data_IF_336442663047
#
_entry.id   IF_336442663047
#
_cell.length_a   1.000
_cell.length_b   1.000
_cell.length_c   1.000
_cell.angle_alpha   90.00
_cell.angle_beta   90.00
_cell.angle_gamma   90.00
#
_symmetry.space_group_name_H-M   'P 1'
#
loop_
_entity.id
_entity.type
_entity.pdbx_description
1 polymer ?
#
# COMPACT_ATOMS: atom_id res chain seq x y z
N UNK A 1 11.64 50.49 61.29
CA UNK A 1 11.79 48.96 61.92
C UNK A 1 11.97 48.16 60.30
N UNK A 2 12.89 47.48 60.24
CA UNK A 2 12.73 46.64 58.99
C UNK A 2 11.60 45.33 58.68
N UNK A 3 11.01 45.17 57.99
CA UNK A 3 9.86 44.33 57.70
C UNK A 3 10.69 43.27 57.05
N UNK A 4 10.57 42.30 57.86
CA UNK A 4 11.43 40.76 57.40
C UNK A 4 10.16 40.48 56.03
N UNK A 5 11.15 39.48 55.08
CA UNK A 5 10.57 39.16 54.08
C UNK A 5 9.41 37.79 55.11
N UNK A 6 8.53 38.06 54.88
CA UNK A 6 7.30 36.93 55.28
C UNK A 6 6.50 36.25 54.28
N UNK A 7 7.09 35.28 53.95
CA UNK A 7 6.52 34.42 52.90
C UNK A 7 5.64 35.05 51.99
N UNK A 8 4.51 34.72 51.67
CA UNK A 8 3.80 35.26 50.27
C UNK A 8 3.30 36.66 50.61
N UNK A 9 3.88 37.39 51.61
CA UNK A 9 3.70 38.86 51.87
C UNK A 9 5.13 40.03 51.81
N UNK A 10 6.36 38.83 51.58
CA UNK A 10 7.58 39.39 50.43
C UNK A 10 7.23 39.81 49.68
N UNK A 11 8.26 40.81 49.08
CA UNK A 11 8.03 41.76 47.83
C UNK A 11 8.80 40.92 46.75
N UNK A 12 8.09 40.70 45.47
CA UNK A 12 8.68 40.30 44.19
C UNK A 12 8.95 41.57 43.51
N UNK A 13 9.79 41.59 42.44
CA UNK A 13 10.25 41.94 40.89
C UNK A 13 9.27 41.43 39.97
N UNK A 14 8.22 41.87 39.13
CA UNK A 14 7.52 41.68 38.18
C UNK A 14 8.57 41.90 36.44
N UNK A 15 8.49 40.40 36.59
CA UNK A 15 9.77 40.23 34.83
C UNK A 15 9.23 40.68 33.98
N UNK A 16 8.26 41.56 33.86
CA UNK A 16 7.51 42.05 32.69
C UNK A 16 7.64 44.45 32.93
N UNK A 17 7.22 44.88 33.77
CA UNK A 17 7.30 46.06 34.45
C UNK A 17 8.62 46.46 35.11
N UNK A 18 9.08 45.78 35.65
CA UNK A 18 10.55 45.56 37.08
C UNK A 18 9.57 46.43 37.87
N UNK A 19 8.29 46.97 38.41
CA UNK A 19 7.28 47.33 39.77
C UNK A 19 7.76 45.78 40.62
N UNK A 20 7.47 46.23 41.80
CA UNK A 20 7.79 45.29 43.39
C UNK A 20 6.14 45.52 43.61
N UNK A 21 5.70 44.13 43.40
CA UNK A 21 4.37 43.58 44.20
C UNK A 21 4.58 42.67 45.08
N UNK A 22 3.88 42.19 46.10
CA UNK A 22 3.37 41.04 46.77
C UNK A 22 3.38 39.72 46.19
N UNK A 23 3.95 39.20 46.61
CA UNK A 23 4.12 37.40 46.16
C UNK A 23 2.89 37.16 46.03
N UNK A 24 1.91 37.35 47.08
CA UNK A 24 0.19 37.20 47.00
C UNK A 24 0.01 37.57 45.69
N UNK A 25 0.44 38.67 45.39
CA UNK A 25 -0.57 39.32 43.98
C UNK A 25 0.41 39.17 42.62
N UNK A 26 1.27 38.26 42.71
CA UNK A 26 1.82 38.01 41.43
C UNK A 26 1.22 36.48 41.27
N UNK A 27 1.71 36.71 40.11
CA UNK A 27 1.38 35.06 39.61
C UNK A 27 2.48 34.77 38.15
N UNK A 28 2.62 33.27 37.85
CA UNK A 28 2.93 32.89 36.79
C UNK A 28 2.20 32.75 35.19
N UNK A 29 3.05 33.85 34.40
CA UNK A 29 2.18 33.61 33.05
C UNK A 29 2.71 32.29 32.29
N UNK A 30 2.30 31.96 31.27
CA UNK A 30 2.31 30.38 30.26
C UNK A 30 3.30 30.53 30.35
N UNK A 31 4.67 31.17 29.63
CA UNK A 31 6.23 31.48 29.04
C UNK A 31 6.86 31.49 30.67
N UNK A 32 6.69 31.62 31.58
CA UNK A 32 7.11 31.39 32.47
C UNK A 32 7.69 32.59 33.62
N UNK A 33 7.43 33.70 33.20
CA UNK A 33 7.60 34.91 33.71
C UNK A 33 6.35 35.09 34.86
N UNK A 34 7.38 35.68 36.20
CA UNK A 34 6.13 35.63 37.57
C UNK A 34 5.94 37.60 37.18
N UNK A 35 5.06 37.86 37.13
CA UNK A 35 4.09 39.23 36.69
C UNK A 35 2.69 39.58 37.93
N UNK A 36 3.26 40.91 38.36
CA UNK A 36 1.44 41.22 38.04
C UNK A 36 0.52 40.65 37.82
N UNK A 37 -0.44 40.26 38.79
CA UNK A 37 -2.18 39.75 38.86
C UNK A 37 -2.70 40.66 37.71
N UNK A 38 -2.53 42.24 37.74
CA UNK A 38 -3.08 43.19 36.80
C UNK A 38 -2.04 43.33 35.27
N UNK A 39 -0.93 42.84 35.62
CA UNK A 39 -0.04 42.71 34.49
C UNK A 39 -0.26 41.38 33.46
N UNK A 40 -0.63 40.49 33.69
CA UNK A 40 -0.76 39.10 33.40
C UNK A 40 -1.92 38.75 32.41
N UNK A 41 -1.33 38.02 31.23
CA UNK A 41 -1.73 38.21 29.72
C UNK A 41 -2.34 36.25 29.86
N UNK A 42 -3.48 36.25 29.18
CA UNK A 42 -3.57 34.83 29.18
C UNK A 42 -3.05 34.48 27.51
N UNK A 43 -2.69 32.98 27.73
CA UNK A 43 -1.84 32.28 26.60
C UNK A 43 -3.33 32.72 25.24
N UNK A 44 -2.26 32.87 24.20
CA UNK A 44 -2.96 33.09 23.17
C UNK A 44 -3.78 31.52 22.87
N UNK A 45 -4.77 31.90 21.93
CA UNK A 45 -5.72 30.51 21.54
C UNK A 45 -4.64 29.90 21.10
N UNK A 46 -4.50 30.59 19.65
CA UNK A 46 -3.59 29.89 18.54
C UNK A 46 -2.19 28.84 18.69
N UNK A 47 -2.09 29.50 20.27
CA UNK A 47 -0.42 28.42 20.85
C UNK A 47 -1.24 27.35 21.71
N UNK A 48 -2.70 27.18 22.18
CA UNK A 48 -3.43 25.96 22.87
C UNK A 48 -3.15 24.63 21.81
N UNK A 49 -3.17 23.60 22.34
CA UNK A 49 -3.36 22.88 21.77
C UNK A 49 -4.38 22.51 21.41
N UNK A 50 -5.37 22.42 19.99
CA UNK A 50 -6.77 22.02 19.73
C UNK A 50 -6.54 20.22 20.20
N UNK A 51 -7.63 20.18 20.92
CA UNK A 51 -7.73 18.76 21.25
C UNK A 51 -8.71 18.35 20.52
N UNK A 52 -8.45 17.95 18.97
CA UNK A 52 -9.60 17.09 17.95
C UNK A 52 -10.03 16.27 18.68
N UNK A 53 -11.52 15.81 19.09
CA UNK A 53 -12.07 14.53 19.57
C UNK A 53 -11.18 13.50 18.48
N UNK A 54 -11.15 12.30 18.88
CA UNK A 54 -10.90 11.20 18.39
C UNK A 54 -11.90 10.86 17.42
N UNK A 55 -11.16 10.69 15.67
CA UNK A 55 -12.03 10.70 14.55
C UNK A 55 -12.47 8.81 14.96
N UNK A 56 -14.09 8.32 14.68
CA UNK A 56 -13.63 7.26 14.98
C UNK A 56 -13.79 6.32 13.81
N UNK A 57 -13.22 7.05 12.37
CA UNK A 57 -13.33 6.35 11.29
C UNK A 57 -11.62 6.67 11.09
N UNK A 58 -11.06 7.26 11.38
CA UNK A 58 -9.36 7.32 11.63
C UNK A 58 -8.49 5.95 12.36
N UNK A 59 -7.91 4.98 11.55
CA UNK A 59 -7.50 4.19 12.40
C UNK A 59 -5.97 4.91 12.30
N UNK A 60 -5.66 4.15 13.42
CA UNK A 60 -4.62 5.11 14.30
C UNK A 60 -3.08 4.39 13.62
N UNK A 61 -3.31 2.88 13.53
CA UNK A 61 -2.03 2.19 12.18
C UNK A 61 -2.90 1.94 11.11
N UNK A 62 -3.51 2.33 10.12
CA UNK A 62 -3.58 1.87 8.68
C UNK A 62 -3.05 0.39 8.44
N UNK A 63 -3.47 -0.06 8.28
CA UNK A 63 -2.83 -1.23 7.50
C UNK A 63 -4.04 -2.20 6.58
N UNK A 64 -4.47 -2.12 5.82
CA UNK A 64 -5.63 -2.38 4.56
C UNK A 64 -4.99 -3.41 4.19
N UNK A 65 -5.36 -4.67 3.77
CA UNK A 65 -5.21 -5.58 2.89
C UNK A 65 -4.98 -4.97 1.75
N UNK A 66 -3.96 -5.70 0.69
CA UNK A 66 -3.52 -5.03 -0.13
C UNK A 66 -4.57 -5.39 -1.11
N UNK A 67 -5.16 -4.47 -1.52
CA UNK A 67 -6.66 -4.73 -2.72
C UNK A 67 -5.89 -4.30 -4.00
N UNK A 68 -4.21 -4.12 -4.37
CA UNK A 68 -3.99 -4.51 -5.82
C UNK A 68 -4.54 -5.22 -6.55
N UNK A 69 -4.82 -4.85 -7.86
CA UNK A 69 -5.19 -6.06 -8.76
C UNK A 69 -4.06 -6.97 -8.85
N UNK A 70 -3.71 -7.80 -9.07
CA UNK A 70 -2.86 -8.70 -9.90
C UNK A 70 -2.33 -8.19 -10.60
N UNK A 71 -0.87 -8.34 -10.57
CA UNK A 71 -0.12 -7.44 -11.56
C UNK A 71 0.37 -8.22 -12.11
N UNK A 72 0.49 -7.79 -13.80
CA UNK A 72 0.83 -8.46 -15.03
C UNK A 72 2.26 -8.50 -15.09
N UNK A 73 2.52 -10.18 -15.41
CA UNK A 73 4.27 -10.48 -14.98
C UNK A 73 4.65 -10.21 -16.85
N UNK A 74 5.22 -10.23 -17.00
CA UNK A 74 6.11 -10.42 -18.47
C UNK A 74 7.02 -11.72 -17.87
N UNK A 75 6.07 -12.30 -19.27
CA UNK A 75 6.59 -14.43 -19.25
C UNK A 75 8.47 -14.19 -19.85
N UNK A 76 9.00 -14.46 -19.78
CA UNK A 76 10.31 -15.35 -20.62
C UNK A 76 9.92 -15.65 -22.01
N UNK A 77 10.79 -15.02 -22.69
CA UNK A 77 10.64 -15.23 -24.19
C UNK A 77 10.58 -16.69 -24.97
N UNK A 78 9.69 -16.96 -25.52
CA UNK A 78 9.31 -17.83 -26.42
C UNK A 78 8.16 -19.10 -25.10
N UNK A 79 7.73 -18.43 -24.09
CA UNK A 79 7.32 -18.96 -22.68
C UNK A 79 6.07 -19.99 -22.88
N UNK A 80 5.56 -20.24 -24.20
CA UNK A 80 4.33 -21.42 -24.76
C UNK A 80 4.84 -22.49 -25.17
N UNK A 81 4.49 -23.48 -24.94
CA UNK A 81 4.93 -24.62 -25.51
C UNK A 81 3.87 -25.79 -26.05
N UNK A 82 3.67 -25.86 -27.14
CA UNK A 82 2.42 -26.78 -27.40
C UNK A 82 2.50 -27.79 -27.01
N UNK A 83 1.53 -28.93 -27.10
CA UNK A 83 1.51 -30.42 -26.21
C UNK A 83 2.21 -31.28 -27.87
N UNK A 84 1.67 -32.73 -27.89
CA UNK A 84 1.54 -33.11 -29.16
C UNK A 84 0.60 -32.68 -30.40
N UNK A 85 1.32 -32.78 -31.73
CA UNK A 85 0.28 -32.52 -32.44
C UNK A 85 -1.52 -33.12 -32.68
N UNK A 86 -2.30 -32.27 -32.90
CA UNK A 86 -3.57 -32.15 -32.40
C UNK A 86 -4.06 -32.33 -31.54
N UNK A 87 -3.31 -31.96 -30.32
CA UNK A 87 -3.75 -31.28 -29.07
C UNK A 87 -4.24 -29.37 -28.87
N UNK A 88 -4.97 -29.44 -27.65
CA UNK A 88 -5.43 -27.83 -27.96
C UNK A 88 -4.20 -27.40 -26.68
N UNK A 89 -3.90 -28.45 -26.10
CA UNK A 89 -3.44 -28.35 -24.52
C UNK A 89 -2.02 -27.41 -24.60
N UNK A 90 -1.72 -26.29 -24.07
CA UNK A 90 -0.24 -25.81 -24.12
C UNK A 90 0.48 -25.11 -22.75
N UNK A 91 1.16 -25.68 -22.70
CA UNK A 91 2.22 -25.28 -21.33
C UNK A 91 2.81 -24.14 -21.34
N UNK A 92 3.21 -23.50 -20.03
CA UNK A 92 3.13 -22.07 -20.21
C UNK A 92 4.74 -22.22 -19.17
N UNK A 93 5.78 -22.02 -19.57
CA UNK A 93 7.06 -21.65 -18.71
C UNK A 93 6.86 -20.15 -17.33
N UNK A 94 6.58 -20.32 -16.24
CA UNK A 94 6.64 -18.57 -15.41
C UNK A 94 7.26 -18.96 -14.43
N UNK A 95 8.46 -18.31 -13.90
CA UNK A 95 9.58 -18.78 -12.57
C UNK A 95 8.18 -18.67 -11.93
N UNK A 96 8.35 -19.59 -10.50
CA UNK A 96 8.24 -19.03 -9.66
C UNK A 96 6.36 -18.26 -9.37
N UNK A 97 5.86 -19.08 -10.18
CA UNK A 97 4.24 -18.57 -10.25
C UNK A 97 3.37 -17.99 -9.35
N UNK A 98 3.64 -19.04 -8.56
CA UNK A 98 2.76 -18.76 -7.21
C UNK A 98 1.67 -19.17 -7.01
N UNK A 99 0.99 -19.76 -8.49
CA UNK A 99 -0.74 -19.86 -9.03
C UNK A 99 -1.21 -21.30 -8.56
N UNK A 100 -2.14 -21.82 -8.22
CA UNK A 100 -2.73 -23.07 -7.86
C UNK A 100 -3.77 -23.49 -9.03
N UNK A 101 -4.02 -25.11 -9.12
CA UNK A 101 -4.77 -25.47 -10.30
C UNK A 101 -6.14 -24.92 -10.05
N UNK A 102 -7.14 -24.32 -10.83
CA UNK A 102 -8.16 -23.83 -11.27
C UNK A 102 -8.07 -22.17 -11.23
N UNK A 103 -6.96 -21.51 -10.94
CA UNK A 103 -6.71 -20.10 -11.06
C UNK A 103 -7.08 -19.68 -12.91
N UNK A 104 -7.22 -18.70 -12.94
CA UNK A 104 -7.82 -18.08 -13.83
C UNK A 104 -6.74 -17.25 -14.24
N UNK A 105 -6.05 -17.37 -15.70
CA UNK A 105 -4.90 -16.59 -16.09
C UNK A 105 -5.29 -15.84 -17.47
N UNK A 106 -4.95 -14.72 -17.68
CA UNK A 106 -5.45 -13.97 -18.94
C UNK A 106 -3.96 -14.08 -19.41
N UNK A 107 -3.80 -13.95 -20.93
CA UNK A 107 -2.49 -13.78 -21.61
C UNK A 107 -3.11 -12.48 -22.26
N UNK A 108 -1.12 -11.59 -22.73
CA UNK A 108 -1.48 -10.57 -23.39
C UNK A 108 -0.41 -10.55 -23.97
N UNK A 109 0.21 -9.69 -25.37
CA UNK A 109 0.86 -9.54 -26.33
C UNK A 109 1.96 -11.18 -26.46
N UNK A 110 0.80 -12.00 -27.04
CA UNK A 110 1.28 -13.04 -27.53
C UNK A 110 1.11 -13.65 -28.79
N UNK A 111 2.41 -13.63 -29.46
CA UNK A 111 2.73 -14.39 -31.14
C UNK A 111 2.13 -15.36 -31.53
N UNK A 112 1.41 -15.17 -32.41
CA UNK A 112 1.05 -17.12 -32.91
C UNK A 112 1.93 -17.66 -33.04
N UNK A 113 1.83 -19.18 -32.54
CA UNK A 113 2.50 -20.19 -32.63
C UNK A 113 2.08 -21.64 -32.86
N UNK A 114 2.49 -22.61 -33.83
CA UNK A 114 1.77 -24.14 -33.91
C UNK A 114 0.48 -23.80 -33.97
N UNK A 115 0.06 -23.33 -34.89
CA UNK A 115 -1.53 -23.51 -35.08
C UNK A 115 -2.43 -22.24 -34.22
N UNK A 116 -1.51 -22.14 -33.32
CA UNK A 116 -2.77 -20.97 -32.08
C UNK A 116 -2.03 -19.78 -32.55
N UNK A 117 -3.50 -19.40 -33.03
CA UNK A 117 -3.55 -17.46 -33.05
C UNK A 117 -3.23 -16.91 -31.86
N UNK A 118 -3.14 -15.53 -31.85
CA UNK A 118 -2.50 -14.86 -30.46
C UNK A 118 -4.38 -14.49 -30.11
N UNK A 119 -5.48 -14.14 -30.79
CA UNK A 119 -6.82 -14.28 -30.12
C UNK A 119 -7.30 -15.28 -29.79
N UNK A 120 -6.85 -16.27 -30.39
CA UNK A 120 -7.07 -17.28 -28.81
C UNK A 120 -6.44 -17.51 -27.83
N UNK A 121 -4.96 -17.19 -27.43
CA UNK A 121 -4.31 -16.99 -26.18
C UNK A 121 -4.90 -16.83 -25.65
N UNK A 122 -5.17 -15.09 -26.10
CA UNK A 122 -5.39 -13.72 -25.05
C UNK A 122 -6.67 -13.85 -25.24
N UNK A 123 -7.33 -15.08 -24.70
CA UNK A 123 -8.84 -14.66 -23.94
C UNK A 123 -8.95 -13.91 -23.48
N UNK A 124 -9.88 -12.93 -23.60
CA UNK A 124 -10.71 -11.56 -22.69
C UNK A 124 -11.09 -12.72 -21.69
N UNK A 125 -11.94 -13.65 -21.24
CA UNK A 125 -12.42 -14.23 -20.25
C UNK A 125 -10.81 -14.84 -19.12
N UNK A 126 -9.84 -15.55 -19.82
CA UNK A 126 -8.95 -16.12 -19.25
C UNK A 126 -9.27 -17.67 -19.22
N UNK A 127 -7.98 -18.13 -19.06
CA UNK A 127 -7.86 -20.08 -19.32
C UNK A 127 -7.57 -20.18 -17.72
N UNK A 128 -8.76 -21.22 -17.06
CA UNK A 128 -8.29 -21.70 -16.45
C UNK A 128 -7.19 -23.11 -15.89
N UNK A 129 -6.16 -22.66 -15.33
CA UNK A 129 -4.53 -23.74 -15.67
C UNK A 129 -4.91 -24.77 -14.81
N UNK A 130 -3.83 -25.20 -15.25
CA UNK A 130 -3.39 -26.91 -14.16
C UNK A 130 -1.73 -26.73 -13.82
N UNK A 131 -2.09 -25.99 -13.03
CA UNK A 131 -0.42 -26.38 -12.02
C UNK A 131 0.30 -27.88 -12.39
N UNK A 132 1.34 -27.87 -13.15
CA UNK A 132 2.62 -28.84 -12.96
C UNK A 132 3.54 -29.07 -11.96
N UNK A 133 4.37 -27.73 -12.09
CA UNK A 133 4.96 -27.22 -10.97
C UNK A 133 5.26 -25.93 -10.41
N UNK A 134 6.30 -25.38 -9.97
CA UNK A 134 6.45 -23.77 -9.01
C UNK A 134 6.58 -22.84 -10.34
N UNK A 135 7.31 -23.29 -11.40
CA UNK A 135 7.43 -23.27 -12.79
C UNK A 135 7.23 -23.10 -14.06
N UNK A 136 5.79 -23.74 -13.96
CA UNK A 136 4.99 -24.26 -15.04
C UNK A 136 3.32 -24.62 -14.85
N UNK A 137 2.74 -24.15 -15.94
CA UNK A 137 1.19 -25.09 -15.91
C UNK A 137 0.77 -24.93 -16.94
N UNK A 138 -0.01 -25.66 -17.35
CA UNK A 138 -1.11 -26.14 -18.70
C UNK A 138 -2.14 -25.40 -18.61
N UNK A 139 -2.83 -25.02 -19.97
CA UNK A 139 -4.14 -25.01 -20.16
C UNK A 139 -4.70 -25.14 -21.17
N UNK A 140 -5.75 -25.43 -21.46
CA UNK A 140 -6.82 -26.08 -22.70
C UNK A 140 -6.86 -24.34 -23.82
N UNK A 141 -6.49 -24.32 -25.01
CA UNK A 141 -6.90 -23.47 -25.58
C UNK A 141 -8.25 -23.25 -26.26
N UNK A 142 -9.29 -22.61 -26.52
CA UNK A 142 -10.54 -22.67 -26.70
C UNK A 142 -10.91 -22.83 -27.82
N UNK A 143 -10.15 -23.16 -28.79
CA UNK A 143 -9.75 -23.46 -30.23
C UNK A 143 -8.92 -23.40 -31.12
N UNK A 144 -8.26 -24.05 -31.57
CA UNK A 144 -7.08 -23.88 -32.64
C UNK A 144 -6.55 -25.93 -31.75
N UNK A 145 -5.72 -26.18 -32.59
CA UNK A 145 -4.67 -27.27 -32.20
C UNK A 145 -3.57 -27.17 -32.83
N UNK A 146 -2.54 -27.84 -31.88
CA UNK A 146 -1.10 -27.75 -32.00
C UNK A 146 -0.44 -28.72 -33.67
N UNK A 147 0.20 -27.65 -34.80
CA UNK A 147 -0.12 -28.20 -35.77
C UNK A 147 1.04 -30.01 -36.21
N UNK A 148 2.15 -29.02 -35.17
CA UNK A 148 3.33 -29.70 -35.42
C UNK A 148 3.87 -30.56 -33.94
N UNK A 149 3.85 -29.85 -32.85
CA UNK A 149 3.62 -30.17 -31.45
C UNK A 149 5.10 -29.97 -31.46
N UNK A 150 4.92 -29.65 -29.89
CA UNK A 150 5.88 -29.16 -29.48
C UNK A 150 7.26 -28.30 -29.60
N UNK A 151 6.73 -27.52 -29.85
CA UNK A 151 7.10 -26.23 -30.65
C UNK A 151 7.00 -25.17 -29.84
N UNK A 152 7.64 -24.39 -29.08
CA UNK A 152 7.75 -23.19 -28.23
C UNK A 152 7.77 -21.67 -29.29
N UNK A 153 7.00 -20.94 -28.43
CA UNK A 153 6.52 -19.93 -29.22
C UNK A 153 6.38 -18.95 -28.09
N UNK A 154 5.15 -17.90 -28.46
CA UNK A 154 4.47 -16.75 -28.16
C UNK A 154 5.34 -15.05 -27.89
N UNK A 155 6.56 -15.07 -28.49
CA UNK A 155 7.65 -14.20 -28.21
C UNK A 155 8.23 -13.99 -27.40
N UNK A 156 8.63 -12.26 -27.64
CA UNK A 156 9.48 -11.87 -26.31
C UNK A 156 8.53 -11.13 -25.22
N UNK A 157 6.70 -10.04 -25.25
CA UNK A 157 6.61 -9.65 -25.29
C UNK A 157 5.31 -9.97 -24.42
N UNK A 158 5.39 -11.30 -24.31
CA UNK A 158 4.17 -12.14 -23.94
C UNK A 158 4.29 -11.68 -22.09
N UNK A 159 2.98 -11.62 -21.90
CA UNK A 159 2.78 -11.42 -20.16
C UNK A 159 1.05 -11.91 -19.98
N UNK A 160 1.39 -12.54 -18.47
CA UNK A 160 0.35 -13.29 -17.73
C UNK A 160 0.07 -12.51 -16.82
N UNK A 161 -1.52 -12.27 -16.61
CA UNK A 161 -2.42 -11.71 -15.61
C UNK A 161 -3.58 -10.70 -15.72
N UNK A 162 -4.37 -10.42 -15.02
CA UNK A 162 -4.53 -10.57 -13.47
C UNK A 162 -4.79 -12.13 -13.33
N UNK A 163 -4.50 -12.69 -12.03
CA UNK A 163 -5.23 -14.15 -11.54
C UNK A 163 -6.49 -13.75 -11.23
N UNK A 164 -7.53 -14.50 -10.94
CA UNK A 164 -8.54 -14.12 -10.72
C UNK A 164 -8.40 -15.78 -9.59
N UNK A 165 -8.38 -15.23 -8.62
CA UNK A 165 -8.33 -16.60 -7.31
C UNK A 165 -9.85 -16.32 -6.70
N UNK A 166 -10.22 -17.60 -7.44
CA UNK A 166 -11.71 -18.29 -7.23
C UNK A 166 -11.58 -18.33 -5.75
N UNK A 167 -12.44 -17.63 -4.60
CA UNK A 167 -12.70 -18.01 -3.33
C UNK A 167 -13.40 -19.01 -2.52
#
# INVERSE_FOLDING_TARGET
MARYASNKYAMGISDRSGAAYRLKDMRKEWPGMLVGKDEGEAKQPQLMVVKTPADPQALRNPRPDRTEPAVEVLLPENAFKSSSSGSSTITVTEPGHGRSTGDTVRFRSVEPFDGFSSSVVENSDGYSITKVDDDRYTFAASSGTATTGSVKGGGENASAGPVTVSA
#
